data_IF_165220770750
#
_entry.id   IF_165220770750
#
_cell.length_a   1.000
_cell.length_b   1.000
_cell.length_c   1.000
_cell.angle_alpha   90.00
_cell.angle_beta   90.00
_cell.angle_gamma   90.00
#
_symmetry.space_group_name_H-M   'P 1'
#
loop_
_entity.id
_entity.type
_entity.pdbx_description
1 polymer ?
#
# COMPACT_ATOMS: atom_id res chain seq x y z
N UNK A 1 20.93 -11.71 40.76
CA UNK A 1 20.98 -11.01 39.70
C UNK A 1 19.19 -11.34 39.55
N UNK A 2 18.53 -9.55 39.32
CA UNK A 2 16.90 -9.86 38.60
C UNK A 2 17.07 -9.73 36.90
N UNK A 3 17.05 -10.88 36.12
CA UNK A 3 16.80 -10.65 34.98
C UNK A 3 15.83 -10.25 34.64
N UNK A 4 15.65 -8.77 33.98
CA UNK A 4 14.43 -8.35 33.93
C UNK A 4 13.64 -9.26 32.53
N UNK A 5 12.34 -9.30 32.89
CA UNK A 5 11.58 -10.07 31.92
C UNK A 5 11.41 -9.76 30.83
N UNK A 6 12.07 -10.76 29.92
CA UNK A 6 11.93 -9.57 27.92
C UNK A 6 10.47 -9.16 27.72
N UNK A 7 10.55 -8.21 27.01
CA UNK A 7 9.01 -7.30 26.71
C UNK A 7 9.11 -8.15 25.21
N UNK A 8 7.55 -8.74 25.37
CA UNK A 8 7.62 -9.68 24.18
C UNK A 8 6.46 -8.61 23.21
N UNK A 9 6.99 -8.16 22.02
CA UNK A 9 6.31 -7.38 20.70
C UNK A 9 5.93 -8.07 19.58
N UNK A 10 4.32 -8.20 19.46
CA UNK A 10 4.18 -9.01 18.29
C UNK A 10 3.70 -8.20 17.55
N UNK A 11 4.45 -8.20 15.87
CA UNK A 11 3.80 -7.33 14.85
C UNK A 11 3.33 -8.36 13.66
N UNK A 12 2.35 -8.38 13.74
CA UNK A 12 1.29 -8.59 12.54
C UNK A 12 0.95 -8.39 11.03
N UNK A 13 1.64 -9.27 10.11
CA UNK A 13 2.08 -8.40 8.62
C UNK A 13 3.45 -8.00 8.50
N UNK A 14 3.37 -8.37 7.33
CA UNK A 14 5.22 -8.63 6.58
C UNK A 14 5.61 -7.41 5.55
N UNK A 15 4.49 -7.10 5.56
CA UNK A 15 4.51 -5.57 4.32
C UNK A 15 5.13 -4.13 5.16
N UNK A 16 5.17 -3.08 4.42
CA UNK A 16 6.03 -2.30 4.63
C UNK A 16 6.26 -2.01 5.89
N UNK A 17 4.65 -1.50 6.84
CA UNK A 17 4.92 -0.93 7.84
C UNK A 17 5.28 -2.26 9.11
N UNK A 18 4.64 -3.44 8.98
CA UNK A 18 5.13 -4.37 9.86
C UNK A 18 6.53 -4.83 10.01
N UNK A 19 7.56 -4.94 8.51
CA UNK A 19 8.71 -6.02 9.12
C UNK A 19 9.61 -4.23 9.28
N UNK A 20 9.18 -3.18 8.81
CA UNK A 20 9.94 -1.52 9.25
C UNK A 20 10.18 -1.77 10.55
N UNK A 21 8.81 -2.15 11.19
CA UNK A 21 8.55 -2.23 12.57
C UNK A 21 9.46 -3.37 13.54
N UNK A 22 9.48 -4.38 13.02
CA UNK A 22 10.25 -5.34 13.57
C UNK A 22 11.83 -5.45 13.74
N UNK A 23 12.01 -4.49 12.24
CA UNK A 23 13.41 -4.07 12.47
C UNK A 23 13.81 -3.03 13.07
N UNK A 24 12.87 -2.38 13.01
CA UNK A 24 13.69 -1.13 14.15
C UNK A 24 13.19 -1.30 15.64
N UNK A 25 12.25 -2.12 16.03
CA UNK A 25 12.18 -2.49 17.21
C UNK A 25 13.49 -3.32 17.66
N UNK A 26 14.47 -4.37 17.16
CA UNK A 26 15.35 -5.11 17.13
C UNK A 26 16.52 -4.03 16.89
N UNK A 27 16.81 -3.01 16.09
CA UNK A 27 17.73 -2.80 16.19
C UNK A 27 17.86 -1.36 17.40
N UNK A 28 16.70 -0.82 17.91
CA UNK A 28 16.42 -0.05 19.07
C UNK A 28 16.67 -0.45 20.19
N UNK A 29 15.68 -1.67 20.34
CA UNK A 29 15.88 -2.26 21.66
C UNK A 29 16.78 -3.01 22.23
N UNK A 30 17.28 -4.02 21.03
CA UNK A 30 18.47 -4.65 21.72
C UNK A 30 17.89 -6.09 22.36
N UNK A 31 18.58 -5.94 23.26
CA UNK A 31 18.30 -7.07 24.59
C UNK A 31 17.11 -6.78 25.49
N UNK A 32 16.70 -5.69 25.64
CA UNK A 32 15.06 -5.23 26.14
C UNK A 32 14.07 -6.07 25.95
N UNK A 33 13.99 -6.34 23.85
CA UNK A 33 12.41 -6.70 24.26
C UNK A 33 13.10 -8.12 22.67
N UNK A 34 11.86 -9.22 22.98
CA UNK A 34 11.50 -9.95 21.51
C UNK A 34 10.77 -9.56 20.96
N UNK A 35 11.12 -9.66 19.55
CA UNK A 35 10.13 -9.27 18.58
C UNK A 35 10.03 -10.26 17.85
N UNK A 36 8.22 -10.78 17.53
CA UNK A 36 8.03 -11.94 17.02
C UNK A 36 7.52 -11.01 15.45
N UNK A 37 7.66 -11.46 14.36
CA UNK A 37 7.02 -10.94 13.09
C UNK A 37 6.22 -11.95 12.58
N UNK A 38 4.29 -11.91 12.18
CA UNK A 38 3.71 -13.37 11.97
C UNK A 38 3.37 -12.50 10.90
N UNK A 39 3.95 -13.22 9.45
CA UNK A 39 3.57 -13.02 7.86
C UNK A 39 2.74 -14.63 7.54
N UNK A 40 1.99 -14.42 6.81
CA UNK A 40 1.00 -15.64 6.12
C UNK A 40 2.05 -15.98 4.83
N UNK A 41 2.34 -14.93 4.10
CA UNK A 41 3.22 -15.19 2.84
C UNK A 41 4.62 -15.44 3.20
N UNK A 42 5.49 -16.49 2.34
CA UNK A 42 6.79 -16.53 2.61
C UNK A 42 7.72 -15.51 2.33
N UNK A 43 7.67 -14.93 1.35
CA UNK A 43 8.06 -13.89 0.86
C UNK A 43 7.72 -12.50 0.70
N UNK A 44 8.02 -11.30 0.60
CA UNK A 44 8.21 -9.86 0.54
C UNK A 44 7.67 -10.00 -0.62
N UNK A 45 6.95 -8.81 -1.22
CA UNK A 45 6.78 -8.77 -2.87
C UNK A 45 6.51 -7.05 -2.56
N UNK A 46 7.19 -6.40 -3.22
CA UNK A 46 6.91 -4.89 -3.44
C UNK A 46 5.39 -4.44 -3.81
N UNK A 47 4.53 -3.72 -3.40
CA UNK A 47 3.78 -3.13 -4.40
C UNK A 47 3.94 -1.80 -4.92
N UNK A 48 5.41 -0.91 -4.59
CA UNK A 48 6.03 -0.17 -5.34
C UNK A 48 6.75 -0.53 -6.40
N UNK A 49 6.62 -0.18 -7.81
CA UNK A 49 7.30 -0.99 -8.71
C UNK A 49 6.40 -2.02 -9.48
N UNK A 50 5.52 -2.40 -8.93
CA UNK A 50 4.28 -3.77 -9.65
C UNK A 50 4.02 -3.05 -10.73
N UNK A 51 3.17 -1.77 -10.87
CA UNK A 51 3.44 -1.67 -12.40
C UNK A 51 4.21 -1.75 -13.29
N UNK A 52 5.51 -1.57 -13.58
CA UNK A 52 6.94 -2.41 -14.17
C UNK A 52 6.42 -3.29 -14.53
N UNK A 53 5.54 -4.24 -13.85
CA UNK A 53 5.14 -5.85 -14.26
C UNK A 53 4.47 -5.61 -15.25
N UNK A 54 3.30 -4.94 -15.25
CA UNK A 54 2.19 -4.68 -16.08
C UNK A 54 2.67 -4.33 -17.50
N UNK A 55 3.83 -3.54 -17.52
CA UNK A 55 4.43 -2.70 -18.50
C UNK A 55 5.21 -3.46 -19.54
N UNK A 56 5.72 -4.64 -18.54
CA UNK A 56 6.93 -5.56 -18.98
C UNK A 56 8.14 -5.16 -18.75
N UNK A 57 8.26 -4.12 -18.03
CA UNK A 57 10.19 -3.70 -17.87
C UNK A 57 10.75 -4.49 -16.50
N UNK A 58 9.73 -5.05 -15.54
CA UNK A 58 10.42 -5.82 -14.37
C UNK A 58 9.69 -7.16 -14.53
N UNK A 59 10.53 -8.13 -14.00
CA UNK A 59 9.65 -9.31 -13.50
C UNK A 59 9.43 -9.28 -11.87
N UNK A 60 8.26 -9.70 -11.64
CA UNK A 60 7.87 -10.30 -9.98
C UNK A 60 9.05 -10.74 -9.29
N UNK A 61 9.92 -11.25 -9.76
CA UNK A 61 10.64 -11.82 -9.00
C UNK A 61 11.66 -10.67 -8.88
N UNK A 62 11.78 -9.54 -9.84
CA UNK A 62 12.93 -8.07 -9.24
C UNK A 62 12.16 -7.81 -8.17
N UNK A 63 11.05 -7.76 -7.53
CA UNK A 63 10.16 -7.31 -6.49
C UNK A 63 9.94 -8.09 -5.63
N UNK A 64 10.40 -9.52 -5.36
CA UNK A 64 10.32 -10.70 -4.60
C UNK A 64 11.65 -10.55 -3.67
N UNK A 65 11.52 -10.28 -1.89
CA UNK A 65 12.41 -10.57 -0.82
C UNK A 65 11.91 -11.49 -0.03
N UNK A 66 13.15 -11.70 0.39
CA UNK A 66 12.93 -12.87 1.89
C UNK A 66 12.88 -12.18 2.96
N UNK A 67 12.59 -12.73 4.28
CA UNK A 67 12.84 -12.26 5.83
C UNK A 67 14.01 -12.51 6.39
N UNK A 68 15.26 -13.04 5.53
CA UNK A 68 16.38 -13.76 5.96
C UNK A 68 17.06 -12.27 6.84
N UNK A 69 17.40 -11.62 6.55
CA UNK A 69 17.92 -10.52 7.54
C UNK A 69 17.17 -10.13 8.27
N UNK A 70 16.06 -9.87 8.51
CA UNK A 70 15.38 -9.63 9.84
C UNK A 70 15.62 -10.79 10.72
N UNK A 71 15.12 -11.98 10.27
CA UNK A 71 15.93 -13.25 11.54
C UNK A 71 17.58 -13.16 11.92
N UNK A 72 17.99 -12.96 11.07
CA UNK A 72 19.74 -12.50 11.22
C UNK A 72 20.18 -11.60 11.99
N UNK A 73 19.16 -10.42 12.22
CA UNK A 73 19.14 -9.24 13.66
C UNK A 73 18.37 -9.59 14.56
N UNK A 74 17.51 -11.13 14.41
CA UNK A 74 17.17 -11.95 15.25
C UNK A 74 15.56 -11.53 15.64
N UNK A 75 14.97 -11.25 14.78
CA UNK A 75 13.71 -11.35 14.89
C UNK A 75 12.81 -12.23 14.28
N UNK A 76 12.44 -12.85 15.11
CA UNK A 76 11.64 -14.20 15.16
C UNK A 76 10.45 -14.20 13.95
N UNK A 77 10.71 -14.77 13.13
CA UNK A 77 9.66 -14.38 11.68
C UNK A 77 8.97 -15.72 11.81
N UNK A 78 7.77 -15.72 11.69
CA UNK A 78 6.86 -17.06 12.27
C UNK A 78 5.86 -17.09 10.51
N UNK A 79 5.91 -17.52 9.51
CA UNK A 79 5.10 -17.89 8.69
C UNK A 79 3.79 -18.73 9.04
N UNK A 80 2.84 -17.95 9.17
CA UNK A 80 1.67 -18.55 9.98
C UNK A 80 0.62 -17.15 9.60
N UNK A 81 -0.54 -17.48 9.80
CA UNK A 81 -1.89 -16.44 9.86
C UNK A 81 -2.41 -16.10 11.08
N UNK A 82 -2.50 -14.97 11.18
CA UNK A 82 -3.28 -14.24 12.89
C UNK A 82 -4.58 -14.78 12.07
N UNK A 83 -5.39 -15.34 13.30
CA UNK A 83 -6.74 -15.74 13.02
C UNK A 83 -7.86 -14.92 13.66
N UNK A 84 -7.51 -14.28 14.74
CA UNK A 84 -7.87 -13.85 16.43
C UNK A 84 -6.68 -13.11 16.97
N UNK A 85 -7.62 -11.33 17.48
CA UNK A 85 -6.56 -11.08 18.55
C UNK A 85 -7.89 -10.28 19.45
N UNK A 86 -7.59 -10.92 21.12
CA UNK A 86 -8.37 -10.92 22.14
C UNK A 86 -7.44 -9.76 22.39
N UNK A 87 -7.86 -8.34 22.63
CA UNK A 87 -6.94 -7.42 23.22
C UNK A 87 -7.52 -7.65 24.71
N UNK A 88 -8.48 -8.08 25.41
CA UNK A 88 -8.73 -8.32 26.77
C UNK A 88 -7.45 -9.10 27.79
N UNK A 89 -7.19 -10.53 26.72
CA UNK A 89 -6.03 -11.62 27.43
C UNK A 89 -5.06 -11.04 27.16
N UNK A 90 -4.41 -9.97 25.99
CA UNK A 90 -3.26 -9.62 25.63
C UNK A 90 -2.97 -10.87 24.42
N UNK A 91 -3.66 -11.77 23.66
CA UNK A 91 -3.21 -12.59 22.79
C UNK A 91 -3.88 -13.15 21.91
N UNK A 92 -2.95 -13.57 20.84
CA UNK A 92 -3.59 -13.45 19.34
C UNK A 92 -3.74 -15.17 19.90
N UNK A 93 -4.46 -15.72 18.29
CA UNK A 93 -4.62 -16.54 17.76
C UNK A 93 -4.34 -17.21 16.48
N UNK A 94 -3.39 -17.87 16.45
CA UNK A 94 -2.99 -18.33 15.12
C UNK A 94 -3.38 -19.95 14.35
N UNK A 95 -3.10 -19.87 13.24
CA UNK A 95 -3.67 -20.69 12.34
C UNK A 95 -3.18 -22.24 12.50
N UNK A 96 -1.66 -22.41 12.33
CA UNK A 96 -1.09 -23.56 12.28
C UNK A 96 -0.54 -23.98 14.04
N UNK A 97 -0.02 -22.90 14.27
CA UNK A 97 0.65 -23.19 15.88
C UNK A 97 -0.26 -22.75 16.85
N UNK A 98 0.16 -23.03 18.31
CA UNK A 98 -0.42 -22.41 19.42
C UNK A 98 -0.24 -20.91 19.72
N UNK A 99 -1.38 -20.10 20.27
CA UNK A 99 -1.85 -18.41 20.79
C UNK A 99 -0.78 -18.18 21.42
N UNK A 100 -0.50 -17.04 20.85
CA UNK A 100 1.05 -16.40 21.39
C UNK A 100 0.29 -14.89 22.55
N UNK A 101 1.43 -14.73 23.71
CA UNK A 101 0.33 -13.85 24.46
C UNK A 101 1.73 -12.39 24.21
N UNK A 102 1.51 -11.36 24.28
CA UNK A 102 2.08 -10.51 23.85
C UNK A 102 1.53 -9.22 25.23
N UNK A 103 3.18 -8.35 25.04
CA UNK A 103 2.72 -6.80 25.95
C UNK A 103 2.55 -5.93 24.70
N UNK A 104 3.13 -6.21 23.98
CA UNK A 104 2.67 -4.79 22.81
C UNK A 104 2.36 -5.70 21.55
N UNK A 105 1.24 -5.20 21.13
CA UNK A 105 1.12 -5.64 19.36
C UNK A 105 0.92 -5.16 18.51
N UNK A 106 1.20 -4.73 17.32
CA UNK A 106 1.11 -4.12 15.96
C UNK A 106 0.83 -4.88 15.17
N UNK A 107 -0.30 -4.28 14.82
CA UNK A 107 -1.22 -4.64 13.71
C UNK A 107 -1.04 -3.60 12.20
N UNK A 108 -0.58 -4.28 11.30
CA UNK A 108 -0.26 -3.98 9.97
C UNK A 108 -0.66 -4.92 8.68
N UNK A 109 -2.01 -4.69 8.38
CA UNK A 109 -3.27 -5.71 8.14
C UNK A 109 -2.88 -5.26 6.37
N UNK A 110 -2.50 -3.95 6.59
CA UNK A 110 -2.98 -2.96 5.06
C UNK A 110 -3.89 -3.20 4.76
N UNK A 111 -4.73 -3.37 3.31
CA UNK A 111 -6.00 -2.40 3.00
C UNK A 111 -6.56 -4.33 2.47
N UNK A 112 -7.98 -3.86 2.42
CA UNK A 112 -9.11 -4.53 1.84
C UNK A 112 -9.66 -4.38 0.98
N UNK A 113 -10.21 -5.15 -0.48
CA UNK A 113 -10.78 -4.55 -1.40
C UNK A 113 -12.35 -4.90 -1.57
N UNK A 114 -13.08 -4.22 -1.41
CA UNK A 114 -14.83 -3.43 -1.21
C UNK A 114 -15.16 -4.39 -2.33
N UNK A 115 -15.04 -5.48 -2.88
CA UNK A 115 -15.68 -6.21 -4.06
C UNK A 115 -17.70 -5.83 -3.83
N UNK A 116 -18.02 -6.23 -2.79
CA UNK A 116 -19.10 -6.48 -2.05
C UNK A 116 -20.00 -4.92 -3.01
N UNK A 117 -19.35 -3.94 -3.23
CA UNK A 117 -19.75 -2.35 -3.79
C UNK A 117 -19.91 -2.37 -5.04
N UNK A 118 -19.48 -3.41 -6.06
CA UNK A 118 -19.47 -3.22 -7.20
C UNK A 118 -20.45 -4.42 -7.74
N UNK A 119 -21.58 -4.18 -7.73
CA UNK A 119 -22.61 -5.46 -8.53
C UNK A 119 -22.08 -6.22 -9.46
N UNK A 120 -22.21 -7.81 -9.52
CA UNK A 120 -21.71 -8.31 -10.22
C UNK A 120 -19.98 -8.80 -10.16
N UNK A 121 -19.22 -8.26 -9.41
CA UNK A 121 -17.78 -8.60 -8.90
C UNK A 121 -17.51 -9.71 -7.66
N UNK A 122 -18.33 -10.91 -8.51
CA UNK A 122 -18.41 -11.76 -7.58
C UNK A 122 -17.31 -12.64 -7.32
N UNK A 123 -17.25 -13.90 -6.23
CA UNK A 123 -15.87 -14.21 -6.09
C UNK A 123 -15.60 -14.75 -7.66
N UNK A 124 -16.67 -15.79 -8.55
CA UNK A 124 -16.62 -15.55 -9.71
C UNK A 124 -15.73 -14.83 -10.89
N UNK A 125 -16.64 -14.07 -10.56
CA UNK A 125 -15.80 -12.71 -11.34
C UNK A 125 -14.29 -11.73 -11.12
N UNK A 126 -14.29 -12.42 -9.81
CA UNK A 126 -12.76 -12.01 -9.63
C UNK A 126 -11.47 -12.79 -10.26
N UNK A 127 -11.66 -14.11 -10.99
CA UNK A 127 -11.38 -14.91 -11.38
C UNK A 127 -10.65 -14.58 -12.92
N UNK A 128 -11.49 -13.08 -13.72
CA UNK A 128 -11.52 -12.67 -15.07
C UNK A 128 -11.03 -11.41 -15.08
N UNK A 129 -11.63 -10.43 -13.65
CA UNK A 129 -11.47 -9.67 -13.42
C UNK A 129 -10.61 -8.80 -12.02
N UNK A 130 -9.30 -8.64 -12.70
CA UNK A 130 -8.34 -8.74 -12.19
C UNK A 130 -8.06 -6.99 -10.97
N UNK A 131 -8.03 -7.29 -9.88
CA UNK A 131 -7.46 -6.05 -9.68
C UNK A 131 -5.88 -5.60 -9.89
N UNK A 132 -5.35 -6.76 -9.01
CA UNK A 132 -3.52 -6.43 -9.24
C UNK A 132 -3.21 -5.54 -8.35
N UNK A 133 -4.18 -5.11 -7.66
CA UNK A 133 -3.07 -4.37 -6.47
C UNK A 133 -2.67 -4.10 -5.06
N UNK A 134 -2.54 -5.87 -4.86
CA UNK A 134 -1.78 -6.31 -4.50
C UNK A 134 -0.66 -7.60 -4.77
N UNK A 135 0.38 -6.38 -4.84
CA UNK A 135 1.58 -7.18 -5.63
C UNK A 135 1.55 -8.98 -5.89
N UNK A 136 2.06 -9.56 -6.70
CA UNK A 136 1.92 -11.22 -6.60
C UNK A 136 1.30 -11.74 -7.82
N UNK A 137 1.03 -13.18 -7.96
CA UNK A 137 0.55 -14.13 -8.80
C UNK A 137 -0.62 -13.02 -9.79
N UNK A 138 -1.48 -12.17 -9.07
CA UNK A 138 -2.86 -11.80 -9.93
C UNK A 138 -1.88 -10.28 -10.86
N UNK A 139 -0.41 -10.40 -10.36
CA UNK A 139 0.13 -8.52 -11.41
C UNK A 139 0.65 -10.22 -12.50
N UNK A 140 0.93 -10.98 -12.32
CA UNK A 140 1.37 -11.58 -13.44
C UNK A 140 0.43 -12.69 -14.18
N UNK A 141 -0.72 -12.87 -13.45
CA UNK A 141 -2.06 -13.26 -14.56
C UNK A 141 -2.71 -11.49 -14.93
N UNK A 142 -2.73 -10.51 -14.60
CA UNK A 142 -2.81 -9.66 -15.32
C UNK A 142 -2.18 -8.99 -16.29
N UNK A 143 -0.30 -9.25 -16.39
CA UNK A 143 0.24 -8.94 -17.61
C UNK A 143 -0.21 -9.86 -18.57
N UNK A 144 -0.24 -11.32 -18.41
CA UNK A 144 -0.97 -12.46 -19.50
C UNK A 144 -1.97 -11.51 -19.80
N UNK A 145 -3.25 -11.43 -19.13
CA UNK A 145 -3.88 -10.84 -20.01
C UNK A 145 -4.26 -10.03 -20.87
N UNK A 146 -2.89 -9.05 -20.57
CA UNK A 146 -2.70 -7.81 -21.61
C UNK A 146 -1.61 -8.37 -22.65
N UNK A 147 -0.97 -9.17 -22.53
CA UNK A 147 -0.13 -10.11 -23.62
C UNK A 147 -1.17 -10.39 -24.38
N UNK A 148 -1.86 -11.32 -23.67
CA UNK A 148 -3.10 -12.42 -24.77
C UNK A 148 -4.14 -11.07 -25.76
N UNK A 149 -4.22 -9.88 -25.30
CA UNK A 149 -5.30 -9.35 -25.50
C UNK A 149 -4.75 -9.11 -27.19
N UNK A 150 -5.51 -9.18 -28.41
CA UNK A 150 -5.77 -8.50 -29.46
C UNK A 150 -4.80 -7.32 -29.55
N UNK A 151 -3.96 -7.00 -30.67
CA UNK A 151 -3.92 -5.40 -31.37
C UNK A 151 -5.15 -5.10 -31.26
N UNK A 152 -5.18 -3.84 -31.37
CA UNK A 152 -6.78 -3.07 -31.30
C UNK A 152 -7.62 -3.34 -30.22
N UNK A 153 -7.56 -4.08 -28.91
CA UNK A 153 -8.45 -4.21 -27.94
C UNK A 153 -8.12 -3.09 -27.21
N UNK A 154 -9.31 -3.33 -26.07
CA UNK A 154 -9.06 -2.20 -25.04
C UNK A 154 -9.23 -2.59 -23.62
N UNK A 155 -8.14 -2.20 -22.95
CA UNK A 155 -8.05 -2.10 -21.82
C UNK A 155 -8.83 -1.32 -20.95
N UNK A 156 -9.70 -1.48 -19.71
CA UNK A 156 -10.02 -0.23 -19.10
C UNK A 156 -9.63 -0.39 -17.57
N UNK A 157 -9.34 0.59 -17.12
CA UNK A 157 -9.33 0.65 -15.78
C UNK A 157 -9.79 2.11 -14.70
N UNK A 158 -10.29 0.98 -13.77
CA UNK A 158 -11.62 1.76 -13.18
C UNK A 158 -10.95 2.30 -11.83
N UNK A 159 -10.66 3.45 -11.30
CA UNK A 159 -9.79 3.90 -10.05
C UNK A 159 -11.17 4.38 -8.87
N UNK A 160 -11.24 3.80 -8.14
CA UNK A 160 -12.36 3.89 -7.03
C UNK A 160 -12.11 5.62 -6.47
N UNK A 161 -13.05 6.15 -5.53
CA UNK A 161 -13.13 7.25 -5.19
C UNK A 161 -11.92 7.31 -3.89
N UNK A 162 -11.73 8.70 -3.77
CA UNK A 162 -10.51 8.29 -2.74
C UNK A 162 -11.04 8.85 -1.50
N UNK A 163 -10.72 8.25 -0.15
CA UNK A 163 -8.93 7.81 -0.36
C UNK A 163 -8.99 6.31 -0.34
N UNK A 164 -8.25 5.68 -1.24
CA UNK A 164 -7.22 4.52 -1.06
C UNK A 164 -5.66 4.78 -1.29
N UNK A 165 -5.34 3.24 -1.16
CA UNK A 165 -3.65 3.07 -0.95
C UNK A 165 -2.91 3.68 -2.67
N UNK A 166 -2.31 4.02 -2.61
CA UNK A 166 -1.28 4.74 -3.69
C UNK A 166 -1.80 5.88 -4.39
N UNK A 167 -2.33 6.32 -4.24
CA UNK A 167 -3.09 7.94 -4.68
C UNK A 167 -2.33 7.96 -6.16
N UNK A 168 -1.12 7.93 -6.05
CA UNK A 168 -0.68 7.73 -7.96
C UNK A 168 -0.74 6.63 -9.19
N UNK A 169 -0.73 5.78 -7.74
CA UNK A 169 -0.68 4.48 -7.91
C UNK A 169 -2.02 3.80 -9.59
N UNK A 170 -2.92 4.56 -9.62
CA UNK A 170 -3.40 3.81 -11.20
C UNK A 170 -2.91 4.55 -12.05
N UNK A 171 -2.66 6.13 -12.06
CA UNK A 171 -2.47 6.69 -13.31
C UNK A 171 -1.01 6.36 -13.65
N UNK A 172 -0.16 5.81 -12.56
CA UNK A 172 1.45 5.07 -13.34
C UNK A 172 0.70 3.81 -13.92
N UNK A 173 -0.39 2.73 -13.50
CA UNK A 173 -0.33 1.59 -14.32
C UNK A 173 -1.05 1.89 -15.49
N UNK A 174 -1.96 3.19 -15.64
CA UNK A 174 -2.35 3.75 -17.18
C UNK A 174 -1.33 4.05 -18.07
N UNK A 175 -0.33 4.62 -17.68
CA UNK A 175 0.94 5.12 -18.06
C UNK A 175 1.52 3.59 -18.63
N UNK A 176 2.19 2.65 -17.79
CA UNK A 176 2.72 1.66 -17.96
C UNK A 176 2.39 0.54 -19.15
N UNK A 177 0.91 0.55 -19.05
CA UNK A 177 0.13 0.09 -19.86
C UNK A 177 -0.01 0.47 -21.47
N UNK A 178 -0.23 1.59 -21.34
CA UNK A 178 0.12 2.34 -22.23
C UNK A 178 1.70 2.86 -23.61
N UNK A 179 2.51 2.73 -22.01
CA UNK A 179 3.66 2.57 -22.86
C UNK A 179 3.78 1.02 -23.32
N UNK A 180 3.26 -0.06 -22.95
CA UNK A 180 3.52 -1.43 -23.63
C UNK A 180 2.57 -1.69 -25.18
N UNK A 181 1.52 -0.79 -24.83
CA UNK A 181 0.90 -1.10 -26.49
C UNK A 181 1.49 0.27 -26.99
N UNK A 182 1.92 1.00 -27.20
CA UNK A 182 2.58 1.32 -28.17
C UNK A 182 3.79 1.20 -28.44
N UNK A 183 4.53 0.19 -27.85
CA UNK A 183 5.58 -0.74 -28.15
C UNK A 183 4.65 -2.18 -29.13
N UNK A 184 4.38 -2.32 -28.04
CA UNK A 184 4.09 -3.99 -28.95
C UNK A 184 2.00 -4.10 -29.81
N UNK A 185 1.71 -2.88 -29.52
CA UNK A 185 -0.43 -3.27 -29.52
C UNK A 185 -0.80 -1.88 -29.83
N UNK A 186 0.24 -1.07 -30.83
CA UNK A 186 -0.38 0.51 -31.32
C UNK A 186 -1.72 0.74 -31.62
N UNK A 187 -2.51 -0.47 -32.14
CA UNK A 187 -4.00 -0.06 -32.47
C UNK A 187 -5.10 -0.02 -30.95
N UNK A 188 -4.39 -0.77 -29.91
CA UNK A 188 -4.95 -1.12 -28.63
C UNK A 188 -5.02 0.59 -28.00
N UNK A 189 -5.85 0.61 -26.97
CA UNK A 189 -6.79 1.53 -26.10
C UNK A 189 -6.77 1.15 -24.61
N UNK A 190 -6.13 2.26 -23.74
CA UNK A 190 -6.45 2.24 -22.04
C UNK A 190 -7.00 3.33 -22.15
N UNK A 191 -8.72 2.77 -21.56
CA UNK A 191 -9.75 3.67 -20.85
C UNK A 191 -9.51 3.62 -19.52
N UNK A 192 -9.41 5.04 -19.08
CA UNK A 192 -9.51 5.23 -17.25
C UNK A 192 -10.96 5.72 -17.21
N UNK A 193 -11.37 4.86 -16.41
CA UNK A 193 -12.45 5.41 -15.80
C UNK A 193 -12.28 5.56 -14.14
N UNK A 194 -12.42 6.67 -13.89
CA UNK A 194 -11.94 7.60 -12.24
C UNK A 194 -13.42 8.10 -12.10
N UNK A 195 -13.28 7.27 -10.64
CA UNK A 195 -14.32 7.84 -9.75
C UNK A 195 -14.05 9.84 -9.17
N UNK A 196 -13.21 9.76 -8.81
CA UNK A 196 -13.10 11.52 -8.70
C UNK A 196 -12.88 12.57 -9.77
N UNK A 197 -13.58 13.77 -9.25
CA UNK A 197 -13.58 14.41 -9.82
C UNK A 197 -12.03 15.14 -11.13
N UNK A 198 -10.76 14.29 -10.51
CA UNK A 198 -9.89 14.79 -11.06
C UNK A 198 -8.84 13.72 -10.65
N UNK A 199 -7.61 14.21 -11.27
CA UNK A 199 -6.65 13.28 -11.34
C UNK A 199 -5.83 13.89 -9.75
N UNK A 200 -6.03 12.61 -8.81
CA UNK A 200 -5.83 13.08 -7.13
C UNK A 200 -4.43 13.69 -6.81
N UNK A 201 -3.73 13.23 -7.65
CA UNK A 201 -1.48 13.39 -7.12
C UNK A 201 -1.07 13.23 -8.51
N UNK A 202 -0.30 14.44 -8.28
CA UNK A 202 0.71 14.65 -9.87
C UNK A 202 0.08 14.88 -11.08
N UNK A 203 -1.08 15.98 -11.22
CA UNK A 203 -2.25 15.83 -12.26
C UNK A 203 -1.35 16.11 -13.44
N UNK A 204 -0.34 17.59 -13.29
CA UNK A 204 0.19 18.48 -14.49
C UNK A 204 1.40 17.30 -15.27
N UNK A 205 1.75 16.48 -14.14
CA UNK A 205 2.83 15.83 -14.85
C UNK A 205 2.42 14.69 -15.67
N UNK A 206 1.13 14.13 -15.01
CA UNK A 206 0.74 12.44 -15.60
C UNK A 206 0.07 13.14 -16.98
N UNK A 207 -0.84 14.24 -17.17
CA UNK A 207 -1.24 14.79 -18.51
C UNK A 207 -0.31 15.24 -19.39
N UNK A 208 0.62 16.21 -19.22
CA UNK A 208 1.68 16.21 -19.80
C UNK A 208 2.14 14.70 -20.17
N UNK A 209 2.84 14.04 -19.64
CA UNK A 209 3.17 12.58 -20.34
C UNK A 209 2.56 12.18 -20.90
N UNK A 210 0.88 11.99 -21.04
CA UNK A 210 0.49 11.39 -21.56
C UNK A 210 -0.28 11.95 -23.22
N UNK A 211 -0.56 13.47 -22.91
CA UNK A 211 -0.59 14.42 -23.99
C UNK A 211 0.52 13.63 -25.02
N UNK A 212 2.17 14.09 -24.58
CA UNK A 212 3.16 14.10 -24.96
C UNK A 212 3.60 12.63 -25.92
N UNK A 213 3.34 11.01 -24.75
CA UNK A 213 3.61 10.04 -25.16
C UNK A 213 2.62 9.21 -25.72
N UNK A 214 1.20 8.99 -25.40
CA UNK A 214 0.18 8.02 -25.39
C UNK A 214 -1.17 8.91 -25.75
N UNK A 215 -0.84 10.43 -26.76
CA UNK A 215 -1.85 10.66 -27.37
C UNK A 215 -2.39 9.93 -28.58
N UNK A 216 -3.62 9.64 -28.07
CA UNK A 216 -4.78 8.60 -29.30
C UNK A 216 -4.53 7.02 -28.92
N UNK A 217 -4.00 6.78 -27.40
CA UNK A 217 -3.95 5.79 -26.78
C UNK A 217 -4.68 5.22 -25.45
N UNK A 218 -4.54 6.36 -24.71
CA UNK A 218 -4.76 6.78 -23.29
C UNK A 218 -5.92 7.73 -23.63
N UNK A 219 -7.00 7.09 -23.32
CA UNK A 219 -7.96 8.32 -22.81
C UNK A 219 -8.18 7.98 -21.23
N UNK A 220 -8.74 9.27 -20.36
CA UNK A 220 -9.01 9.54 -19.66
C UNK A 220 -10.12 10.15 -18.80
N UNK A 221 -10.62 9.78 -18.11
CA UNK A 221 -13.04 10.11 -18.22
C UNK A 221 -12.96 9.93 -16.27
N UNK A 222 -13.42 11.62 -15.93
CA UNK A 222 -13.14 11.63 -14.65
C UNK A 222 -14.81 11.60 -14.61
N UNK A 223 -15.25 11.36 -13.07
CA UNK A 223 -16.65 11.33 -12.61
C UNK A 223 -17.26 10.04 -13.16
N UNK A 224 -16.56 8.77 -13.52
CA UNK A 224 -16.77 7.69 -13.79
C UNK A 224 -16.52 6.45 -12.78
N UNK A 225 -17.61 6.54 -11.55
CA UNK A 225 -17.47 5.37 -10.69
C UNK A 225 -18.06 4.13 -11.19
N UNK A 226 -17.53 3.61 -10.85
CA UNK A 226 -18.34 2.03 -11.84
C UNK A 226 -18.35 1.28 -10.61
N UNK A 227 -19.95 1.25 -10.39
CA UNK A 227 -21.04 0.57 -10.04
C UNK A 227 -21.48 -0.84 -9.90
N UNK A 228 -21.43 -1.54 -11.74
CA UNK A 228 -21.51 -2.75 -11.79
C UNK A 228 -20.52 -3.05 -12.76
N UNK A 229 -20.36 -4.45 -12.88
CA UNK A 229 -19.45 -5.12 -13.55
C UNK A 229 -19.91 -6.51 -14.17
N UNK A 230 -20.42 -7.21 -15.80
CA UNK A 230 -20.09 -8.67 -16.47
C UNK A 230 -18.97 -8.94 -16.83
N UNK A 231 -18.13 -10.02 -16.13
CA UNK A 231 -17.36 -10.31 -16.21
C UNK A 231 -17.38 -11.32 -17.40
N UNK A 232 -18.55 -11.67 -18.10
CA UNK A 232 -18.88 -12.78 -18.99
C UNK A 232 -18.71 -11.88 -20.51
N UNK A 233 -19.53 -11.03 -20.46
CA UNK A 233 -19.52 -10.04 -21.49
C UNK A 233 -18.13 -9.08 -21.69
N UNK A 234 -17.48 -8.98 -20.64
CA UNK A 234 -16.33 -7.43 -21.08
C UNK A 234 -16.91 -6.17 -20.30
N UNK A 235 -17.98 -6.20 -19.43
CA UNK A 235 -18.54 -4.67 -19.51
C UNK A 235 -18.58 -4.07 -18.24
N UNK A 236 -18.60 -2.46 -18.25
CA UNK A 236 -18.46 -2.28 -16.62
C UNK A 236 -19.54 -0.96 -16.98
N UNK A 237 -20.38 -0.96 -15.90
CA UNK A 237 -21.16 0.32 -15.94
C UNK A 237 -21.08 1.45 -14.78
N UNK A 238 -21.03 2.67 -15.41
CA UNK A 238 -21.04 3.63 -14.55
C UNK A 238 -22.42 4.38 -13.96
N UNK A 239 -22.46 5.08 -13.52
CA UNK A 239 -23.52 5.82 -13.00
C UNK A 239 -24.74 5.76 -15.04
N UNK A 240 -23.47 6.80 -15.48
CA UNK A 240 -23.81 7.72 -16.82
C UNK A 240 -23.89 6.27 -18.09
N UNK A 241 -22.95 5.53 -18.28
CA UNK A 241 -22.39 4.94 -19.26
C UNK A 241 -22.47 3.41 -19.06
N UNK A 242 -22.08 2.31 -20.31
CA UNK A 242 -21.50 1.47 -20.17
C UNK A 242 -20.27 1.14 -20.99
N UNK A 243 -19.38 0.80 -20.37
CA UNK A 243 -17.84 0.29 -21.15
C UNK A 243 -17.88 -0.95 -21.46
N UNK A 244 -17.15 -1.22 -22.61
CA UNK A 244 -16.79 -2.61 -23.17
C UNK A 244 -14.97 -2.82 -23.16
N UNK A 245 -14.40 -3.60 -22.58
CA UNK A 245 -13.06 -3.79 -22.66
C UNK A 245 -12.87 -5.53 -23.31
N UNK A 246 -11.67 -5.59 -24.21
CA UNK A 246 -10.98 -6.94 -23.62
C UNK A 246 -10.26 -7.60 -22.38
N UNK A 247 -9.89 -6.69 -21.81
CA UNK A 247 -9.37 -6.86 -20.39
C UNK A 247 -9.97 -5.73 -19.69
N UNK A 248 -10.54 -6.29 -17.99
CA UNK A 248 -10.84 -5.55 -17.61
C UNK A 248 -9.84 -5.25 -16.15
N UNK A 249 -9.70 -3.90 -15.33
CA UNK A 249 -8.68 -4.50 -14.48
C UNK A 249 -9.81 -3.07 -13.11
N UNK A 250 -10.64 -3.82 -12.18
CA UNK A 250 -11.62 -2.84 -11.52
C UNK A 250 -10.84 -2.74 -10.47
N UNK A 251 -10.42 -1.98 -9.92
CA UNK A 251 -9.81 -1.30 -8.72
C UNK A 251 -11.53 -0.86 -7.29
N UNK A 252 -11.44 -2.02 -6.74
CA UNK A 252 -12.51 -1.94 -5.68
C UNK A 252 -12.51 -0.76 -4.75
N UNK A 253 -13.45 0.11 -3.97
CA UNK A 253 -13.19 0.62 -3.24
C UNK A 253 -12.23 0.59 -1.51
N UNK A 254 -11.84 0.75 -1.23
CA UNK A 254 -10.55 -0.19 0.42
C UNK A 254 -11.31 0.87 1.51
N UNK A 255 -10.76 -0.59 2.07
CA UNK A 255 -10.54 -0.23 3.83
C UNK A 255 -9.63 -0.97 4.46
N UNK A 256 -9.44 -0.82 5.63
CA UNK A 256 -8.77 -1.64 6.31
C UNK A 256 -8.61 -2.93 6.29
N UNK A 257 -7.86 -3.92 6.46
CA UNK A 257 -7.73 -5.12 6.35
C UNK A 257 -8.44 -6.03 7.34
N UNK A 258 -9.17 -7.38 6.95
CA UNK A 258 -10.44 -7.94 7.71
C UNK A 258 -9.52 -8.10 9.28
N UNK A 259 -8.51 -8.43 9.49
CA UNK A 259 -8.13 -8.65 11.14
C UNK A 259 -8.65 -7.52 11.89
N UNK A 260 -8.36 -6.48 11.11
CA UNK A 260 -8.73 -4.96 11.81
C UNK A 260 -9.99 -4.39 11.98
N UNK A 261 -10.35 -4.88 11.23
CA UNK A 261 -12.05 -5.22 11.31
C UNK A 261 -12.80 -6.42 12.64
N UNK A 262 -12.32 -7.37 12.96
CA UNK A 262 -12.66 -8.08 13.47
C UNK A 262 -12.41 -8.27 14.56
N UNK A 263 -11.33 -7.53 15.08
CA UNK A 263 -10.62 -7.43 16.26
C UNK A 263 -11.07 -5.45 16.49
N UNK A 264 -12.08 -5.23 15.78
CA UNK A 264 -12.88 -4.24 16.40
C UNK A 264 -11.72 -2.89 16.30
N UNK A 265 -10.63 -2.81 15.45
CA UNK A 265 -9.84 -1.70 15.34
C UNK A 265 -10.20 -0.64 14.45
N UNK A 266 -10.97 -0.79 13.88
CA UNK A 266 -12.08 -0.03 12.82
C UNK A 266 -12.89 0.81 13.51
N UNK A 267 -12.74 2.23 13.42
CA UNK A 267 -13.24 3.54 14.42
C UNK A 267 -13.45 4.51 13.26
N UNK A 268 -13.51 4.56 12.45
CA UNK A 268 -13.40 5.77 11.15
C UNK A 268 -14.74 5.22 9.97
N UNK A 269 -15.63 5.65 9.95
CA UNK A 269 -16.42 5.41 8.80
C UNK A 269 -16.37 3.91 8.17
N UNK A 270 -16.70 2.95 9.13
CA UNK A 270 -16.21 1.50 8.99
C UNK A 270 -15.23 1.19 7.68
N UNK A 271 -14.33 2.21 7.88
CA UNK A 271 -13.09 1.94 6.68
C UNK A 271 -11.59 1.93 7.40
N UNK A 272 -11.52 2.58 8.26
CA UNK A 272 -9.87 3.08 8.72
C UNK A 272 -9.85 3.21 10.51
N UNK A 273 -8.71 2.81 11.07
CA UNK A 273 -8.70 2.67 12.10
C UNK A 273 -8.42 4.08 12.67
N UNK A 274 -8.33 4.54 13.62
CA UNK A 274 -7.91 5.95 14.38
C UNK A 274 -6.79 5.91 14.84
N UNK A 275 -5.57 6.36 15.37
CA UNK A 275 -4.31 6.09 16.05
C UNK A 275 -4.15 7.65 16.51
N UNK A 276 -3.55 7.06 18.20
CA UNK A 276 -2.57 8.13 18.54
C UNK A 276 -1.35 8.42 17.45
N UNK A 277 -0.99 9.60 16.98
CA UNK A 277 0.30 9.72 16.02
C UNK A 277 1.61 10.04 16.99
N UNK A 278 1.77 9.97 18.29
CA UNK A 278 2.67 9.86 19.12
C UNK A 278 3.22 8.57 19.08
N UNK A 279 2.33 7.71 18.99
CA UNK A 279 2.66 6.20 19.36
C UNK A 279 2.19 5.13 18.08
N UNK A 280 1.41 5.30 17.48
CA UNK A 280 0.47 4.86 16.47
C UNK A 280 -0.88 3.82 17.22
N UNK A 281 -0.27 4.25 18.50
CA UNK A 281 -1.83 3.23 19.44
C UNK A 281 -3.00 3.32 18.80
N UNK A 282 -3.62 2.33 18.57
CA UNK A 282 -5.12 2.10 18.55
C UNK A 282 -5.98 2.95 19.51
N UNK A 283 -7.33 4.20 18.80
CA UNK A 283 -7.96 4.62 20.23
C UNK A 283 -9.00 3.45 20.30
N UNK A 284 -9.56 2.76 19.97
CA UNK A 284 -10.19 1.35 20.01
C UNK A 284 -9.46 0.44 21.20
N UNK A 285 -8.28 -0.04 21.23
CA UNK A 285 -7.48 -0.81 22.35
C UNK A 285 -5.96 -0.28 22.32
N UNK A 286 -5.88 -0.45 23.79
CA UNK A 286 -4.53 0.17 24.51
C UNK A 286 -3.81 -1.27 24.27
N UNK A 287 -2.21 -0.77 23.98
CA UNK A 287 -1.43 -1.91 24.04
C UNK A 287 -1.44 -2.51 22.64
N UNK A 288 -2.48 -1.95 21.21
CA UNK A 288 -2.44 -2.14 20.09
C UNK A 288 -2.08 -0.99 19.45
N UNK A 289 -0.68 -0.82 17.95
CA UNK A 289 -0.42 -0.16 17.54
C UNK A 289 -0.81 -0.45 16.02
N UNK A 290 -1.46 0.40 15.11
CA UNK A 290 -2.04 0.41 14.13
C UNK A 290 -1.16 0.73 12.66
N UNK A 291 -0.45 0.24 12.12
CA UNK A 291 0.00 1.40 10.62
C UNK A 291 -0.18 1.19 9.32
N UNK A 292 0.81 1.71 8.80
CA UNK A 292 0.78 2.00 7.46
C UNK A 292 -1.62 2.25 6.94
N UNK A 293 -1.14 1.30 5.60
CA UNK A 293 -2.61 1.79 4.58
C UNK A 293 -4.12 1.74 5.43
N UNK A 294 -4.02 0.46 6.41
CA UNK A 294 -4.42 0.15 7.51
C UNK A 294 -5.65 1.68 8.33
N UNK A 295 -4.60 2.75 8.46
CA UNK A 295 -4.76 4.01 9.39
C UNK A 295 -5.68 5.01 8.64
N UNK A 296 -6.20 5.56 9.67
CA UNK A 296 -6.86 6.91 9.03
C UNK A 296 -5.85 7.89 8.57
N UNK A 297 -5.81 7.73 7.66
CA UNK A 297 -4.96 8.79 7.10
C UNK A 297 -5.35 10.21 8.09
N UNK A 298 -4.04 11.14 8.50
CA UNK A 298 -3.59 12.44 8.78
C UNK A 298 -4.22 13.23 7.09
N UNK A 299 -4.15 14.74 7.79
CA UNK A 299 -4.54 15.82 6.89
C UNK A 299 -3.37 15.84 5.49
N UNK A 300 -4.19 15.43 4.50
CA UNK A 300 -3.33 15.41 2.92
C UNK A 300 -2.00 14.13 3.06
N UNK A 301 -2.18 13.57 3.79
CA UNK A 301 -1.18 12.24 4.12
C UNK A 301 -1.60 11.23 3.09
N UNK A 302 -1.05 10.89 2.10
CA UNK A 302 -1.32 9.47 1.31
C UNK A 302 -1.03 8.58 2.19
N UNK A 303 -2.02 6.76 1.35
CA UNK A 303 -1.70 6.37 2.09
C UNK A 303 -0.44 5.68 1.05
N UNK A 304 0.44 5.58 1.66
CA UNK A 304 1.92 4.60 0.88
C UNK A 304 2.65 4.26 1.76
N UNK A 305 3.43 3.24 0.76
CA UNK A 305 4.99 2.66 1.38
C UNK A 305 5.79 3.68 2.15
N UNK A 306 6.13 4.89 1.76
CA UNK A 306 7.33 5.74 2.42
C UNK A 306 6.47 6.16 4.34
N UNK A 307 4.98 5.96 4.15
CA UNK A 307 4.31 6.61 5.41
C UNK A 307 3.97 5.41 6.00
N UNK A 308 3.84 4.12 5.37
CA UNK A 308 3.77 2.87 6.80
C UNK A 308 5.52 2.43 6.82
N UNK A 309 6.16 2.65 6.20
CA UNK A 309 7.33 2.80 7.01
C UNK A 309 7.94 3.87 7.80
N UNK A 310 7.58 5.03 8.37
CA UNK A 310 7.56 5.83 8.75
C UNK A 310 7.07 5.82 9.96
N UNK A 311 5.56 5.18 9.68
CA UNK A 311 4.76 4.93 10.73
C UNK A 311 5.36 3.88 11.54
N UNK A 312 6.25 2.82 11.45
CA UNK A 312 6.39 1.75 11.96
C UNK A 312 7.76 2.53 13.07
N UNK A 313 8.45 3.46 12.60
CA UNK A 313 9.20 3.87 13.09
C UNK A 313 8.76 4.93 14.66
N UNK A 314 8.02 5.59 14.04
CA UNK A 314 6.92 6.13 15.30
C UNK A 314 6.85 5.34 16.42
N UNK A 315 5.74 4.09 16.00
CA UNK A 315 5.97 3.09 17.09
C UNK A 315 6.57 2.18 17.60
N UNK A 316 7.91 1.51 16.72
CA UNK A 316 9.24 1.52 17.28
C UNK A 316 9.75 2.59 18.26
N UNK A 317 9.83 3.62 18.47
CA UNK A 317 10.22 4.32 18.98
C UNK A 317 9.26 4.66 20.36
N UNK A 318 7.87 4.66 20.27
CA UNK A 318 7.18 4.98 21.09
C UNK A 318 6.71 3.68 22.45
N UNK A 319 7.11 2.12 21.98
CA UNK A 319 6.83 1.14 22.53
C UNK A 319 7.81 1.22 23.70
N UNK A 320 9.28 1.30 22.67
CA UNK A 320 10.67 1.50 23.37
C UNK A 320 10.39 2.42 24.78
N UNK A 321 10.33 3.52 24.33
CA UNK A 321 9.93 4.81 25.39
C UNK A 321 9.10 4.28 26.25
N UNK A 322 7.94 3.65 26.12
CA UNK A 322 7.42 3.23 27.19
C UNK A 322 7.71 1.66 27.67
N UNK A 323 8.09 0.77 27.37
CA UNK A 323 9.46 -0.36 27.83
C UNK A 323 10.50 0.51 29.23
N UNK A 324 10.83 1.75 28.44
CA UNK A 324 11.77 2.43 29.65
C UNK A 324 11.25 3.46 30.58
N UNK A 325 9.85 3.37 30.21
CA UNK A 325 9.14 4.17 31.46
C UNK A 325 9.38 5.76 31.08
N UNK A 326 9.56 6.31 29.81
CA UNK A 326 9.61 7.42 29.21
C UNK A 326 8.43 7.39 28.45
N UNK A 327 7.99 8.80 28.18
CA UNK A 327 7.11 9.34 27.39
C UNK A 327 7.76 9.50 25.85
N UNK A 328 6.93 8.82 24.98
CA UNK A 328 7.24 9.35 23.54
C UNK A 328 7.53 10.45 23.13
N UNK A 329 8.50 10.45 21.54
CA UNK A 329 8.70 11.75 21.24
C UNK A 329 7.36 12.30 20.68
N UNK A 330 7.84 14.13 21.77
CA UNK A 330 6.28 14.70 21.71
C UNK A 330 6.04 15.44 20.06
N UNK A 331 6.72 15.35 18.99
CA UNK A 331 6.68 16.05 17.86
C UNK A 331 7.84 14.99 17.23
N UNK A 332 6.87 13.98 16.55
CA UNK A 332 7.12 13.21 15.46
C UNK A 332 7.39 13.96 14.21
N UNK A 333 8.44 13.71 13.59
CA UNK A 333 8.31 14.08 11.77
C UNK A 333 8.43 13.11 10.96
N UNK A 334 7.29 13.10 10.29
CA UNK A 334 7.93 12.23 8.90
C UNK A 334 7.77 12.27 7.43
N UNK A 335 7.90 12.03 6.33
CA UNK A 335 8.72 12.43 5.18
C UNK A 335 7.86 11.21 4.32
N UNK A 336 7.18 11.85 3.30
CA UNK A 336 6.57 11.08 1.99
C UNK A 336 7.50 11.04 0.58
N UNK A 337 7.35 10.16 -0.19
CA UNK A 337 8.12 10.37 -1.11
C UNK A 337 7.73 9.02 -2.41
N UNK A 338 6.79 9.47 -3.08
CA UNK A 338 6.29 8.61 -3.89
C UNK A 338 6.61 9.37 -5.50
N UNK A 339 7.27 8.36 -6.29
CA UNK A 339 7.93 7.89 -7.68
C UNK A 339 6.48 7.38 -8.46
N UNK A 340 6.58 7.95 -9.64
CA UNK A 340 5.61 7.09 -10.86
C UNK A 340 6.36 6.87 -11.83
N UNK A 341 6.30 5.74 -11.97
CA UNK A 341 6.99 5.48 -13.67
C UNK A 341 5.96 6.16 -15.09
N UNK A 342 6.44 7.18 -15.61
CA UNK A 342 4.97 7.56 -16.81
C UNK A 342 5.71 6.53 -18.11
N UNK A 343 6.73 5.97 -18.00
CA UNK A 343 7.48 5.29 -19.51
C UNK A 343 8.04 4.08 -18.46
N UNK A 344 9.35 3.30 -19.51
CA UNK A 344 10.31 2.52 -19.21
C UNK A 344 11.40 3.15 -18.64
N UNK A 345 11.51 4.87 -19.00
CA UNK A 345 12.57 5.30 -18.91
C UNK A 345 12.72 6.79 -18.26
N UNK A 346 11.56 6.85 -18.21
CA UNK A 346 11.19 8.32 -17.01
C UNK A 346 9.90 8.12 -16.15
N UNK A 347 10.18 9.27 -15.01
CA UNK A 347 9.55 9.06 -13.73
C UNK A 347 8.97 10.26 -13.09
N UNK A 348 8.50 10.51 -12.53
CA UNK A 348 8.07 11.93 -11.92
C UNK A 348 7.97 11.50 -10.19
N UNK A 349 7.91 12.23 -9.58
CA UNK A 349 7.81 12.12 -7.96
C UNK A 349 6.76 13.32 -7.25
N UNK A 350 6.49 12.97 -6.30
CA UNK A 350 6.02 13.63 -4.80
C UNK A 350 6.15 13.67 -3.48
N UNK A 351 6.73 14.82 -3.10
CA UNK A 351 7.54 14.54 -1.66
C UNK A 351 6.47 15.67 -0.75
N UNK A 352 6.45 15.17 0.27
CA UNK A 352 5.98 16.23 1.37
C UNK A 352 6.69 15.56 3.39
N UNK A 353 6.73 16.62 4.10
CA UNK A 353 7.07 16.57 5.32
C UNK A 353 5.79 16.73 5.85
N UNK A 354 5.53 15.63 6.98
CA UNK A 354 4.17 15.87 8.09
C UNK A 354 4.96 16.03 9.59
N UNK A 355 4.90 16.90 10.35
CA UNK A 355 4.88 17.29 11.59
C UNK A 355 3.96 17.15 12.37
N UNK A 356 4.22 16.61 13.48
CA UNK A 356 3.13 16.56 14.77
C UNK A 356 2.17 18.10 15.43
N UNK A 357 0.89 18.56 15.50
CA UNK A 357 0.21 19.23 15.87
C UNK A 357 0.18 19.58 17.07
N UNK A 358 0.30 19.82 18.61
CA UNK A 358 -0.46 19.19 19.14
C UNK A 358 -1.55 19.83 19.85
N UNK A 359 -1.98 20.71 18.85
CA UNK A 359 -3.10 21.13 19.37
C UNK A 359 -4.62 20.70 18.70
N UNK A 360 -4.34 20.20 17.36
CA UNK A 360 -4.80 19.38 16.73
C UNK A 360 -4.99 17.98 16.61
N UNK A 361 -3.95 18.05 17.27
CA UNK A 361 -3.58 15.73 18.01
C UNK A 361 -3.25 15.38 16.71
N UNK A 362 -3.00 15.60 15.58
CA UNK A 362 -2.35 14.82 14.52
C UNK A 362 -1.15 15.30 13.59
N UNK A 363 -0.73 14.91 12.16
CA UNK A 363 0.40 15.12 11.63
C UNK A 363 -0.40 15.90 10.70
N UNK A 364 0.31 17.14 10.05
CA UNK A 364 0.09 18.33 9.23
C UNK A 364 1.04 18.50 8.25
N UNK A 365 0.84 18.69 7.23
CA UNK A 365 1.45 18.61 6.37
C UNK A 365 2.45 20.34 6.31
N UNK A 366 3.69 20.41 6.30
CA UNK A 366 4.87 21.39 6.83
C UNK A 366 4.82 22.34 5.86
N UNK A 367 4.47 23.87 5.62
CA UNK A 367 4.45 24.23 4.53
C UNK A 367 5.95 24.65 3.59
N UNK A 368 5.59 24.29 2.19
CA UNK A 368 6.69 24.54 1.17
C UNK A 368 7.80 23.42 1.51
N UNK A 369 7.79 22.60 2.43
CA UNK A 369 8.52 21.21 2.53
C UNK A 369 8.41 19.92 1.76
N UNK A 370 8.06 20.47 0.43
CA UNK A 370 7.51 19.39 -0.31
C UNK A 370 6.73 20.01 -1.87
N UNK A 371 6.36 19.08 -2.90
CA UNK A 371 6.33 19.45 -4.01
C UNK A 371 6.48 18.20 -4.86
N UNK A 372 6.01 18.95 -6.69
CA UNK A 372 6.60 17.58 -7.34
C UNK A 372 7.49 17.99 -8.82
N UNK A 373 8.12 16.86 -9.21
CA UNK A 373 9.00 17.03 -10.31
C UNK A 373 8.60 18.48 -11.07
N UNK A 374 9.26 19.23 -11.66
CA UNK A 374 9.27 20.38 -12.72
C UNK A 374 9.40 19.56 -13.62
N UNK A 375 9.22 18.06 -14.11
CA UNK A 375 8.79 17.71 -15.84
C UNK A 375 9.21 16.09 -15.04
N UNK A 376 9.04 15.08 -16.04
CA UNK A 376 9.82 13.67 -16.37
C UNK A 376 10.92 13.84 -16.73
N UNK A 377 11.85 12.82 -16.59
CA UNK A 377 12.96 12.63 -16.54
C UNK A 377 13.71 11.13 -16.43
N UNK A 378 14.69 11.05 -17.05
CA UNK A 378 15.46 9.51 -17.30
C UNK A 378 16.42 9.77 -15.12
N UNK A 379 16.73 11.48 -14.90
CA UNK A 379 16.60 10.93 -14.10
C UNK A 379 16.03 11.28 -12.59
N UNK A 380 14.97 11.01 -12.88
CA UNK A 380 13.76 10.94 -11.97
C UNK A 380 13.65 9.61 -12.14
N UNK A 381 13.87 8.86 -12.85
CA UNK A 381 13.53 7.55 -13.15
C UNK A 381 14.49 7.31 -12.37
N UNK A 382 15.94 7.30 -12.40
CA UNK A 382 17.24 6.77 -11.82
C UNK A 382 16.93 6.86 -10.01
N UNK A 383 16.17 7.84 -9.36
CA UNK A 383 15.56 7.92 -8.34
C UNK A 383 14.70 7.37 -7.45
N UNK A 384 13.68 7.15 -8.40
CA UNK A 384 13.14 6.18 -8.11
C UNK A 384 13.24 4.65 -8.20
N UNK A 385 14.38 4.67 -8.83
CA UNK A 385 15.01 2.85 -8.62
C UNK A 385 15.89 2.73 -7.74
N UNK A 386 16.64 4.24 -6.98
CA UNK A 386 17.31 4.27 -5.86
C UNK A 386 16.21 4.31 -4.77
N UNK A 387 15.56 5.02 -4.34
CA UNK A 387 14.54 4.89 -3.43
C UNK A 387 14.08 3.56 -3.48
N UNK A 388 13.48 2.96 -4.33
CA UNK A 388 13.07 1.51 -4.36
C UNK A 388 14.08 0.77 -3.57
N UNK A 389 15.12 0.42 -3.64
CA UNK A 389 16.13 0.02 -2.84
C UNK A 389 16.60 0.40 -1.77
N UNK A 390 16.67 1.95 -1.54
CA UNK A 390 16.34 2.30 -0.17
C UNK A 390 15.55 1.90 0.60
N UNK A 391 14.59 1.64 0.31
CA UNK A 391 13.43 1.22 1.28
C UNK A 391 13.15 -0.15 1.65
N UNK A 392 13.31 -1.26 0.45
CA UNK A 392 13.49 -2.07 0.69
C UNK A 392 14.81 -2.45 1.51
N UNK A 393 15.62 -1.85 1.82
CA UNK A 393 17.10 -2.26 2.38
C UNK A 393 16.99 -1.57 4.08
N UNK A 394 15.93 -0.84 3.99
CA UNK A 394 15.50 -0.02 5.15
C UNK A 394 14.32 -0.99 5.94
N UNK A 395 13.41 -1.53 4.92
CA UNK A 395 12.46 -2.53 5.29
C UNK A 395 12.91 -3.47 6.37
N UNK A 396 14.04 -4.54 5.13
CA UNK A 396 14.15 -5.59 5.40
C UNK A 396 15.85 -5.91 5.88
N UNK A 397 16.88 -4.96 5.57
CA UNK A 397 17.80 -4.94 6.04
C UNK A 397 18.64 -4.84 5.15
#
# INVERSE_FOLDING_TARGET
>A
MYFPQLFDVIVIGGGYGGATAARYLRLWGGNHIEVYLIERNTNFISCPLSNLVLGGSRQIDDLTMNYANLRALGVIVLNDEVVGIDASKKRISLKKIADLDYDRLIVSPGIELMHEQIAGYTAEAQKRVLHAWKAGPETVALREQLTRMRDGGVYVLSIPKAPYRCPPGPYERASQVAHYFKQAKPRSKVLVLDANEDIVSKKGLFLSAWNDLYKGILQYVPNQEVRELDAMTGTVKTEFDTHKGDVLNVLPPMRAGNLARDAKLITHNNRWCDVDWLSMESTAAKGIHVLGDATLAAPAMPKSASMANNHAKIAAAAILAQVLGEAPNPQPVIANTCYSYVSDSEAVHVTSVHRYDAEKKTLLTVPGSGGVSSARSALEKAYADAWARNIWSDTLG
#
